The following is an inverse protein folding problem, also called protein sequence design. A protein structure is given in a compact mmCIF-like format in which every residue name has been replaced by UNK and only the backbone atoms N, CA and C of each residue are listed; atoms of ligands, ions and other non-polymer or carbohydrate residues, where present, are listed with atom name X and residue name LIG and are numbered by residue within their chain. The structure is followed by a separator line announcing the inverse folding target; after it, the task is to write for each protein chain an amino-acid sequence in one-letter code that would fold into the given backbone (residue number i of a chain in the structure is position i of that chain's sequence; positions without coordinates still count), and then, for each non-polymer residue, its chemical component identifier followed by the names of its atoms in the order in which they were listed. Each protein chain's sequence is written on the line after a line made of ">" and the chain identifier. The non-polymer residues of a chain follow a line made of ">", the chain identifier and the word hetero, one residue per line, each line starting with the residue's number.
data_IF_084974399424
#
_entry.id   IF_084974399424
#
_cell.length_a   1.000
_cell.length_b   1.000
_cell.length_c   1.000
_cell.angle_alpha   90.00
_cell.angle_beta   90.00
_cell.angle_gamma   90.00
#
_symmetry.space_group_name_H-M   'P 1'
#
loop_
_entity.id
_entity.type
_entity.pdbx_description
1 polymer ?
#
# COMPACT_ATOMS: atom_id res chain seq x y z
N UNK A 1 -19.24 -3.64 42.15
CA UNK A 1 -18.50 -4.91 42.65
C UNK A 1 -18.12 -5.15 40.89
N UNK A 2 -17.78 -4.52 39.76
CA UNK A 2 -17.11 -4.86 38.45
C UNK A 2 -15.78 -3.80 38.80
N UNK A 3 -14.73 -4.09 39.27
CA UNK A 3 -13.47 -3.67 39.06
C UNK A 3 -12.55 -4.52 39.38
N UNK A 4 -11.25 -4.74 38.59
CA UNK A 4 -9.76 -5.66 38.58
C UNK A 4 -9.95 -6.83 37.38
N UNK A 5 -9.75 -6.57 36.50
CA UNK A 5 -9.64 -7.14 35.85
C UNK A 5 -8.61 -6.61 34.08
N UNK A 6 -7.89 -5.65 34.61
CA UNK A 6 -7.34 -4.94 33.57
C UNK A 6 -5.48 -5.36 34.02
N UNK A 7 -5.39 -6.21 33.65
CA UNK A 7 -3.88 -6.64 34.02
C UNK A 7 -2.63 -5.72 33.39
N UNK A 8 -2.31 -5.27 34.03
CA UNK A 8 -1.06 -4.09 33.26
C UNK A 8 -0.45 -4.85 32.39
N UNK A 9 0.04 -4.17 31.27
CA UNK A 9 0.12 -4.46 30.02
C UNK A 9 1.38 -5.14 30.01
N UNK A 10 1.83 -6.12 30.45
CA UNK A 10 3.29 -7.14 30.00
C UNK A 10 3.25 -6.38 28.51
N UNK A 11 4.77 -6.17 27.83
CA UNK A 11 5.17 -5.90 26.79
C UNK A 11 5.35 -7.37 26.04
N UNK A 12 3.84 -7.93 25.73
CA UNK A 12 3.85 -9.29 24.79
C UNK A 12 4.71 -8.96 23.51
N UNK A 13 5.78 -9.25 23.32
CA UNK A 13 6.57 -9.79 22.18
C UNK A 13 6.14 -11.20 21.82
N UNK A 14 4.52 -11.48 21.48
CA UNK A 14 3.68 -12.96 21.38
C UNK A 14 4.70 -13.30 20.05
N UNK A 15 5.23 -14.20 20.18
CA UNK A 15 6.15 -15.29 19.68
C UNK A 15 5.24 -15.74 18.75
N UNK A 16 3.53 -15.81 18.58
CA UNK A 16 2.78 -16.37 17.83
C UNK A 16 1.87 -15.28 16.79
N UNK A 17 2.52 -14.34 16.34
CA UNK A 17 1.89 -13.47 15.74
C UNK A 17 1.69 -14.01 14.44
N UNK A 18 0.35 -13.97 13.23
CA UNK A 18 0.33 -14.67 12.52
C UNK A 18 1.26 -14.15 11.69
N UNK A 19 2.02 -15.18 10.50
CA UNK A 19 3.27 -14.29 9.80
C UNK A 19 2.46 -13.52 8.53
N UNK A 20 1.50 -13.57 8.51
CA UNK A 20 0.56 -12.73 7.53
C UNK A 20 0.40 -11.06 8.04
N UNK A 21 0.83 -10.92 9.72
CA UNK A 21 1.06 -9.33 10.18
C UNK A 21 2.06 -9.03 10.04
N UNK A 22 3.18 -9.56 9.75
CA UNK A 22 4.56 -8.64 9.58
C UNK A 22 4.64 -8.29 7.92
N UNK A 23 3.73 -9.08 7.21
CA UNK A 23 3.43 -8.40 5.79
C UNK A 23 2.88 -7.44 5.51
N UNK A 24 1.86 -7.71 6.07
CA UNK A 24 0.93 -6.39 6.59
C UNK A 24 1.93 -5.32 6.92
N UNK A 25 2.06 -5.22 8.01
CA UNK A 25 3.12 -4.44 8.85
C UNK A 25 4.19 -3.45 7.96
N UNK A 26 5.02 -3.95 7.06
CA UNK A 26 5.77 -3.31 5.94
C UNK A 26 5.23 -2.75 5.14
N UNK A 27 3.69 -2.87 4.47
CA UNK A 27 3.13 -2.27 3.20
C UNK A 27 2.37 -1.07 4.45
N UNK A 28 2.14 -1.18 5.60
CA UNK A 28 1.57 0.21 6.36
C UNK A 28 2.69 1.07 6.49
N UNK A 29 4.05 0.03 6.65
CA UNK A 29 5.68 1.19 6.69
C UNK A 29 5.72 1.92 5.33
N UNK A 30 5.64 1.10 4.22
CA UNK A 30 5.36 1.94 2.74
C UNK A 30 4.49 2.89 2.79
N UNK A 31 2.98 2.56 3.16
CA UNK A 31 2.35 3.78 3.15
C UNK A 31 2.55 4.89 4.15
N UNK A 32 3.10 4.68 5.24
CA UNK A 32 3.62 5.37 6.04
C UNK A 32 4.65 6.79 5.56
N UNK A 33 5.58 6.06 5.27
CA UNK A 33 6.85 6.12 4.38
C UNK A 33 6.57 7.39 3.28
N UNK A 34 5.58 6.58 2.77
CA UNK A 34 4.89 7.63 1.58
C UNK A 34 4.19 9.14 1.75
N UNK A 35 3.70 9.48 3.41
CA UNK A 35 3.58 10.35 3.83
C UNK A 35 3.97 11.43 4.76
N UNK A 36 5.19 10.09 5.07
CA UNK A 36 6.19 11.45 5.51
C UNK A 36 7.50 11.63 4.74
N UNK A 37 7.77 12.72 5.20
CA UNK A 37 9.00 13.33 4.52
C UNK A 37 10.52 12.51 4.90
N UNK A 38 10.53 11.62 5.95
CA UNK A 38 11.28 10.62 6.46
C UNK A 38 11.13 9.19 6.87
N UNK A 39 11.99 8.19 6.42
CA UNK A 39 11.54 6.97 6.64
C UNK A 39 12.04 7.04 7.64
N UNK A 40 11.24 6.66 8.98
CA UNK A 40 11.62 5.92 9.86
C UNK A 40 11.29 4.70 10.38
N UNK A 41 12.20 3.75 10.98
CA UNK A 41 11.35 2.57 11.08
C UNK A 41 10.17 2.37 11.89
N UNK A 42 8.89 1.72 11.96
CA UNK A 42 8.03 0.87 12.78
C UNK A 42 7.79 0.19 13.38
N UNK A 43 7.90 0.05 14.55
CA UNK A 43 7.73 -1.44 15.36
C UNK A 43 6.11 -1.37 15.17
N UNK A 44 6.15 -2.84 15.84
CA UNK A 44 4.90 -3.02 16.43
C UNK A 44 3.75 -2.35 17.34
N UNK A 45 4.93 -2.22 18.41
CA UNK A 45 4.27 -1.26 19.70
C UNK A 45 3.90 0.17 19.38
N UNK A 46 4.81 0.44 18.51
CA UNK A 46 4.61 1.97 18.03
C UNK A 46 3.47 2.70 17.81
N UNK A 47 2.96 3.70 18.85
CA UNK A 47 1.75 4.43 18.86
C UNK A 47 1.78 5.67 17.43
N UNK A 48 0.37 5.36 16.88
CA UNK A 48 0.07 5.44 15.47
C UNK A 48 0.75 7.56 15.81
N UNK A 49 -0.48 7.67 17.04
CA UNK A 49 -0.57 8.99 17.32
C UNK A 49 0.77 9.55 17.18
N UNK A 50 1.22 9.48 18.27
CA UNK A 50 3.00 9.75 18.51
C UNK A 50 3.79 9.72 17.13
N UNK A 51 3.83 9.03 16.93
CA UNK A 51 4.44 8.81 15.54
C UNK A 51 3.98 9.97 14.04
N UNK A 52 2.90 9.76 14.25
CA UNK A 52 1.46 10.94 12.98
C UNK A 52 2.47 12.28 13.54
N UNK A 53 2.27 12.93 14.78
CA UNK A 53 2.68 14.36 15.28
C UNK A 53 3.80 13.94 15.16
N UNK A 54 5.13 13.16 14.76
CA UNK A 54 6.46 13.37 15.10
C UNK A 54 6.94 13.43 13.63
N UNK A 55 6.16 12.49 12.69
CA UNK A 55 7.30 12.49 11.48
C UNK A 55 6.09 12.97 10.54
N UNK A 56 4.61 12.82 10.32
CA UNK A 56 3.93 13.22 9.64
C UNK A 56 3.78 14.90 9.42
N UNK A 57 3.11 15.42 8.63
CA UNK A 57 3.19 17.15 8.57
C UNK A 57 1.90 17.56 9.11
N UNK A 58 1.91 18.34 9.70
CA UNK A 58 0.77 18.42 10.40
C UNK A 58 -0.77 19.05 9.26
N UNK A 59 -0.64 19.44 8.44
CA UNK A 59 -1.64 19.39 7.27
C UNK A 59 -1.90 17.60 6.54
N UNK A 60 -1.47 16.90 7.02
CA UNK A 60 -1.59 15.46 6.49
C UNK A 60 -1.46 14.40 7.92
N UNK A 61 -2.18 14.92 8.98
CA UNK A 61 -2.23 13.60 9.99
C UNK A 61 -3.08 13.42 9.70
N UNK A 62 -3.72 12.99 8.97
CA UNK A 62 -4.86 12.26 9.04
C UNK A 62 -5.40 10.65 8.67
N UNK A 63 -5.74 10.05 9.78
CA UNK A 63 -5.78 8.63 9.40
C UNK A 63 -6.72 7.80 8.38
N UNK A 64 -7.56 8.90 7.61
CA UNK A 64 -8.15 9.04 6.04
C UNK A 64 -7.33 8.36 4.94
N UNK A 65 -5.78 9.31 5.43
CA UNK A 65 -4.95 9.11 4.57
C UNK A 65 -3.59 7.74 4.17
N UNK A 66 -3.83 7.42 5.73
CA UNK A 66 -3.43 5.85 5.16
C UNK A 66 -4.62 4.98 4.69
N UNK A 67 -6.20 5.02 5.22
CA UNK A 67 -6.64 4.31 5.03
C UNK A 67 -7.24 3.97 3.51
N UNK A 68 -6.91 5.37 2.77
CA UNK A 68 -7.24 5.66 1.60
C UNK A 68 -6.11 4.71 0.65
N UNK A 69 -4.75 5.10 1.01
CA UNK A 69 -3.47 3.94 0.71
C UNK A 69 -3.45 2.72 1.14
N UNK A 70 -4.31 2.07 2.16
CA UNK A 70 -4.19 0.85 2.36
C UNK A 70 -5.53 0.32 1.57
N UNK A 71 -6.39 1.02 1.06
CA UNK A 71 -7.47 0.06 0.70
C UNK A 71 -7.12 0.61 -1.36
N UNK A 72 -6.09 1.23 -1.87
CA UNK A 72 -6.04 1.20 -2.55
C UNK A 72 -4.38 0.16 -3.01
N UNK A 73 -3.57 -0.10 -1.98
CA UNK A 73 -2.75 -1.05 -2.33
C UNK A 73 -2.98 -2.51 -1.75
N UNK A 74 -4.07 -2.68 -0.86
CA UNK A 74 -4.30 -4.11 -0.86
C UNK A 74 -5.83 -4.32 -0.83
N UNK A 75 -6.65 -3.21 -1.34
CA UNK A 75 -8.01 -3.26 -1.50
C UNK A 75 -9.21 -4.30 -0.28
N UNK A 76 -8.17 -3.23 1.02
CA UNK A 76 -9.11 -3.00 2.33
C UNK A 76 -9.70 -1.94 2.64
N UNK A 77 -11.06 -1.54 2.43
CA UNK A 77 -11.55 -0.40 3.00
C UNK A 77 -10.93 -0.90 4.51
N UNK A 78 -10.71 0.52 5.50
CA UNK A 78 -10.77 0.75 6.93
C UNK A 78 -11.73 1.87 6.89
N UNK A 79 -13.22 1.48 7.74
CA UNK A 79 -14.07 2.64 7.93
C UNK A 79 -13.58 3.06 9.18
N UNK A 80 -14.16 4.46 9.18
CA UNK A 80 -14.67 5.13 10.47
C UNK A 80 -15.15 4.58 11.85
N UNK A 81 -16.04 3.53 11.36
CA UNK A 81 -15.77 2.38 12.44
C UNK A 81 -14.83 1.90 13.19
N UNK A 82 -13.96 0.97 12.46
CA UNK A 82 -12.35 0.30 12.71
C UNK A 82 -11.28 1.57 13.28
N UNK A 83 -11.62 2.70 12.48
CA UNK A 83 -10.79 3.82 13.50
C UNK A 83 -11.09 3.74 14.91
N UNK A 84 -12.41 3.86 15.16
CA UNK A 84 -13.53 4.22 16.32
C UNK A 84 -12.90 3.00 17.35
N UNK A 85 -13.03 1.85 16.70
CA UNK A 85 -12.65 0.58 17.39
C UNK A 85 -10.82 0.76 17.93
N UNK A 86 -9.93 1.02 17.08
CA UNK A 86 -8.79 1.34 17.33
C UNK A 86 -8.24 2.43 18.20
N UNK A 87 -8.77 3.26 18.16
CA UNK A 87 -8.53 4.39 18.95
C UNK A 87 -9.19 4.25 20.29
N UNK A 88 -10.72 3.74 20.53
CA UNK A 88 -11.60 3.81 21.39
C UNK A 88 -11.96 5.27 22.17
N UNK A 89 -12.12 6.27 21.42
CA UNK A 89 -12.58 7.03 21.40
C UNK A 89 -13.93 7.58 22.10
N UNK A 90 -14.50 6.72 21.69
CA UNK A 90 -16.00 6.45 21.82
C UNK A 90 -16.32 6.09 23.24
N UNK A 91 -15.19 5.32 23.91
CA UNK A 91 -15.16 4.86 25.23
C UNK A 91 -14.79 4.97 26.50
N UNK A 92 -13.91 6.63 25.94
CA UNK A 92 -13.64 7.21 27.20
C UNK A 92 -14.29 8.28 27.67
N UNK A 93 -14.10 8.85 28.71
CA UNK A 93 -14.96 10.02 29.25
C UNK A 93 -14.23 11.52 29.17
N UNK A 94 -13.24 11.15 29.52
CA UNK A 94 -11.79 12.30 29.11
C UNK A 94 -10.34 11.80 28.28
N UNK A 95 -9.70 12.43 28.14
CA UNK A 95 -8.54 12.56 26.86
C UNK A 95 -7.42 11.89 27.80
N UNK A 96 -7.56 11.86 29.24
CA UNK A 96 -6.91 11.42 30.66
C UNK A 96 -7.28 9.83 30.62
N UNK A 97 -8.45 9.61 30.34
CA UNK A 97 -8.81 8.21 30.62
C UNK A 97 -8.18 7.44 29.14
N UNK A 98 -9.01 7.91 28.18
CA UNK A 98 -8.09 7.69 26.97
C UNK A 98 -6.69 7.20 26.98
N UNK A 99 -5.87 8.28 27.14
CA UNK A 99 -4.21 8.13 27.74
C UNK A 99 -4.07 6.92 28.09
N UNK A 100 -4.47 6.97 29.11
CA UNK A 100 -4.30 5.42 30.55
C UNK A 100 -4.73 4.09 30.07
N UNK A 101 -5.88 4.04 29.08
CA UNK A 101 -6.71 2.82 28.61
C UNK A 101 -6.26 2.47 27.25
N UNK A 102 -6.53 3.47 26.20
CA UNK A 102 -6.61 3.00 24.50
C UNK A 102 -5.01 3.39 23.97
N UNK A 103 -4.61 4.54 24.36
CA UNK A 103 -3.28 4.96 23.64
C UNK A 103 -2.24 3.89 23.89
N UNK A 104 -1.76 3.41 24.78
CA UNK A 104 -1.33 2.40 24.27
C UNK A 104 -1.03 0.80 23.69
N UNK A 105 -2.41 0.76 23.12
CA UNK A 105 -3.18 -0.37 22.54
C UNK A 105 -3.48 0.75 21.06
N UNK A 106 -3.30 1.59 20.45
CA UNK A 106 -3.69 2.44 19.15
C UNK A 106 -1.93 2.00 18.72
N UNK A 107 -1.34 1.13 18.09
CA UNK A 107 -0.41 0.79 17.13
C UNK A 107 -0.83 0.53 16.75
N UNK A 108 0.88 0.06 15.77
CA UNK A 108 0.94 0.06 13.98
C UNK A 108 0.44 -1.54 14.30
N UNK A 109 0.84 -2.77 14.93
CA UNK A 109 0.43 -3.71 15.02
C UNK A 109 -0.83 -3.61 15.14
N UNK A 110 -1.52 -3.53 15.51
CA UNK A 110 -3.11 -3.38 16.12
C UNK A 110 -3.36 -3.49 15.04
N UNK A 111 -2.99 -1.96 14.16
CA UNK A 111 -4.12 -1.68 12.74
C UNK A 111 -3.20 -2.44 11.73
N UNK A 112 -2.14 -3.76 11.88
CA UNK A 112 -1.47 -4.32 11.15
C UNK A 112 -2.78 -6.44 11.20
N UNK A 113 -2.81 -5.94 12.31
CA UNK A 113 -3.54 -7.06 13.13
C UNK A 113 -4.88 -6.92 12.30
N UNK A 114 -5.32 -5.96 11.87
CA UNK A 114 -6.58 -5.72 11.99
C UNK A 114 -7.27 -5.88 10.27
N UNK A 115 -6.27 -5.22 9.51
CA UNK A 115 -6.20 -5.44 8.02
C UNK A 115 -5.51 -6.53 7.61
N UNK A 116 -4.65 -7.61 8.48
CA UNK A 116 -4.57 -8.81 8.21
C UNK A 116 -5.73 -9.81 8.39
N UNK A 117 -6.09 -9.38 9.28
CA UNK A 117 -8.04 -10.17 9.33
C UNK A 117 -8.57 -9.54 8.31
N UNK A 118 -8.96 -8.47 7.47
CA UNK A 118 -9.82 -8.49 6.50
C UNK A 118 -9.02 -8.41 5.14
N UNK A 119 -7.91 -8.78 4.77
CA UNK A 119 -7.47 -9.09 3.60
C UNK A 119 -7.38 -10.21 3.50
N UNK A 120 -8.62 -10.65 2.23
CA UNK A 120 -8.82 -12.54 2.33
C UNK A 120 -7.42 -12.64 1.66
N UNK A 121 -6.29 -13.31 2.66
CA UNK A 121 -5.21 -13.79 1.72
C UNK A 121 -5.46 -15.22 1.46
N UNK A 122 -6.17 -15.35 0.04
CA UNK A 122 -5.85 -17.06 -0.53
C UNK A 122 -4.66 -17.96 0.15
N UNK A 123 -4.60 -19.12 0.53
CA UNK A 123 -3.25 -19.34 0.73
C UNK A 123 -2.62 -20.47 -0.61
N UNK A 124 -1.35 -20.30 -0.91
CA UNK A 124 -1.17 -21.14 -1.91
C UNK A 124 -0.83 -21.93 -1.94
N UNK A 125 -2.00 -22.81 -1.95
CA UNK A 125 -2.59 -24.34 -2.27
C UNK A 125 -1.62 -25.15 -3.22
N UNK A 126 -0.86 -26.25 -3.02
CA UNK A 126 -0.31 -26.66 -4.15
C UNK A 126 -1.11 -27.49 -4.99
N UNK A 127 -0.66 -26.93 -6.32
CA UNK A 127 -1.98 -28.24 -7.29
C UNK A 127 -1.27 -29.33 -7.81
N UNK A 128 -1.95 -30.64 -8.03
CA UNK A 128 -1.35 -31.39 -8.58
C UNK A 128 -1.73 -31.41 -10.10
N UNK A 129 -0.62 -31.35 -10.89
CA UNK A 129 -0.82 -31.54 -12.13
C UNK A 129 0.15 -32.68 -12.83
N UNK A 130 -0.64 -33.71 -13.71
CA UNK A 130 -0.37 -34.92 -14.48
C UNK A 130 0.51 -35.51 -13.14
N UNK A 131 0.16 -36.07 -12.05
CA UNK A 131 0.59 -36.57 -10.75
C UNK A 131 1.72 -36.15 -10.05
N UNK A 132 2.50 -34.72 -10.44
CA UNK A 132 3.25 -34.03 -9.89
C UNK A 132 2.99 -32.76 -9.28
N UNK A 133 2.68 -32.79 -7.33
CA UNK A 133 2.54 -31.93 -6.68
C UNK A 133 3.42 -30.43 -7.37
N UNK A 134 2.93 -29.05 -7.66
CA UNK A 134 2.91 -27.58 -8.04
C UNK A 134 2.87 -26.85 -7.04
N UNK A 135 4.03 -26.51 -6.27
CA UNK A 135 3.07 -24.90 -6.33
C UNK A 135 3.30 -23.69 -6.64
N UNK A 136 4.03 -24.06 -7.43
CA UNK A 136 4.20 -22.81 -8.51
C UNK A 136 2.56 -22.46 -9.25
N UNK A 137 2.49 -23.71 -9.41
CA UNK A 137 0.97 -23.45 -10.10
C UNK A 137 -0.19 -23.03 -9.33
N UNK A 138 -0.10 -23.63 -7.95
CA UNK A 138 -0.85 -23.07 -7.04
C UNK A 138 -0.91 -21.10 -6.40
N UNK A 139 0.57 -20.98 -6.84
CA UNK A 139 0.21 -19.34 -6.89
C UNK A 139 0.22 -18.85 -8.16
N UNK A 140 -0.06 -19.38 -9.18
CA UNK A 140 -0.15 -19.03 -10.70
C UNK A 140 -1.63 -18.42 -10.28
N UNK A 141 -2.62 -19.67 -9.52
CA UNK A 141 -4.43 -19.55 -8.89
C UNK A 141 -4.28 -18.32 -8.38
N UNK A 142 -3.60 -18.24 -7.30
CA UNK A 142 -3.83 -16.97 -6.63
C UNK A 142 -3.31 -16.14 -7.34
N UNK A 143 -2.03 -15.61 -8.11
CA UNK A 143 -2.09 -14.79 -9.24
C UNK A 143 -3.68 -14.10 -9.78
N UNK A 144 -3.71 -14.99 -10.81
CA UNK A 144 -5.04 -15.55 -11.80
C UNK A 144 -6.58 -14.59 -10.63
N UNK A 145 -6.59 -15.22 -9.58
CA UNK A 145 -7.81 -14.38 -8.54
C UNK A 145 -7.66 -13.07 -8.50
N UNK A 146 -6.33 -12.85 -7.69
CA UNK A 146 -5.79 -11.31 -7.55
C UNK A 146 -6.20 -10.31 -8.38
N UNK A 147 -5.99 -10.60 -9.70
CA UNK A 147 -5.83 -9.77 -11.10
C UNK A 147 -7.54 -9.97 -11.64
N UNK A 148 -8.37 -10.76 -11.38
CA UNK A 148 -9.60 -10.80 -11.57
C UNK A 148 -10.63 -9.78 -10.55
N UNK A 149 -10.09 -10.08 -9.96
CA UNK A 149 -10.45 -8.58 -8.37
C UNK A 149 -10.09 -7.23 -8.61
N UNK A 150 -8.51 -7.31 -9.32
CA UNK A 150 -8.75 -6.23 -9.45
C UNK A 150 -9.21 -5.17 -10.90
N UNK A 151 -9.30 -6.67 -11.81
CA UNK A 151 -9.63 -5.74 -12.93
C UNK A 151 -10.82 -6.85 -13.62
N UNK A 152 -12.18 -6.92 -12.86
CA UNK A 152 -13.08 -8.31 -13.45
C UNK A 152 -12.87 -8.36 -14.87
N UNK A 153 -12.34 -7.60 -15.64
CA UNK A 153 -12.70 -7.64 -17.37
C UNK A 153 -11.40 -7.99 -17.90
N UNK A 154 -10.57 -8.66 -17.20
CA UNK A 154 -9.13 -9.37 -17.48
C UNK A 154 -8.87 -9.95 -18.69
N UNK A 155 -8.73 -9.94 -19.58
CA UNK A 155 -8.82 -11.04 -20.24
C UNK A 155 -8.48 -12.33 -19.71
N UNK A 156 -8.39 -13.69 -20.07
CA UNK A 156 -7.58 -15.20 -19.61
C UNK A 156 -5.98 -14.54 -19.95
N UNK A 157 -4.92 -14.74 -19.19
CA UNK A 157 -3.78 -15.05 -19.84
C UNK A 157 -3.36 -16.31 -19.04
N UNK A 158 -2.03 -16.78 -19.48
CA UNK A 158 -1.34 -17.88 -19.05
C UNK A 158 0.41 -18.03 -18.53
N UNK A 159 0.95 -18.83 -18.02
CA UNK A 159 2.04 -18.39 -17.02
C UNK A 159 2.92 -17.44 -17.99
N UNK A 160 3.31 -17.74 -19.11
CA UNK A 160 4.02 -17.54 -20.39
C UNK A 160 3.64 -15.84 -20.69
N UNK A 161 2.32 -15.48 -20.45
CA UNK A 161 2.15 -14.12 -20.79
C UNK A 161 2.89 -13.10 -20.02
N UNK A 162 2.98 -12.12 -20.69
CA UNK A 162 3.87 -11.01 -20.24
C UNK A 162 3.02 -10.09 -19.01
N UNK A 163 3.48 -9.45 -18.10
CA UNK A 163 2.80 -8.70 -16.91
C UNK A 163 2.17 -7.64 -17.27
N UNK A 164 2.69 -6.86 -18.49
CA UNK A 164 2.82 -5.63 -18.88
C UNK A 164 1.68 -5.85 -19.94
N UNK A 165 1.55 -7.06 -20.66
CA UNK A 165 0.63 -7.35 -21.53
C UNK A 165 -1.23 -7.26 -21.13
N UNK A 166 -1.04 -7.52 -19.30
CA UNK A 166 -2.79 -7.26 -18.95
C UNK A 166 -2.92 -6.49 -17.27
N UNK A 167 -1.58 -5.93 -17.20
CA UNK A 167 -1.80 -5.00 -16.16
C UNK A 167 -0.39 -3.85 -16.14
N UNK A 168 -1.30 -2.38 -16.25
CA UNK A 168 -0.10 -1.38 -16.42
C UNK A 168 -0.71 -0.62 -15.12
N UNK A 169 0.06 0.69 -14.85
CA UNK A 169 -0.38 2.13 -14.07
C UNK A 169 -0.41 1.55 -12.70
N UNK A 170 -1.69 2.23 -12.00
CA UNK A 170 -2.29 1.76 -10.83
C UNK A 170 -2.87 0.70 -10.61
N UNK A 171 -3.48 -0.29 -11.51
CA UNK A 171 -3.65 -2.25 -11.34
C UNK A 171 -2.48 -2.82 -10.96
N UNK A 172 -1.25 -2.51 -11.67
CA UNK A 172 0.02 -3.24 -11.97
C UNK A 172 0.79 -3.29 -10.50
N UNK A 173 0.65 -1.63 -9.57
CA UNK A 173 0.68 -1.36 -8.54
C UNK A 173 0.03 -1.73 -7.41
N UNK A 174 -1.16 -1.87 -7.50
CA UNK A 174 -1.88 -2.72 -6.32
C UNK A 174 -2.08 -4.18 -6.38
N UNK A 175 -1.88 -4.65 -8.02
CA UNK A 175 -1.22 -6.67 -7.60
C UNK A 175 -0.27 -6.51 -6.80
N UNK A 176 1.18 -5.94 -7.23
CA UNK A 176 1.98 -5.77 -6.22
C UNK A 176 2.02 -6.01 -5.20
N UNK A 177 1.60 -4.83 -4.69
CA UNK A 177 1.50 -5.09 -3.40
C UNK A 177 0.78 -5.67 -2.69
N UNK A 178 -0.27 -6.26 -2.99
CA UNK A 178 -1.20 -7.19 -2.64
C UNK A 178 -0.60 -8.75 -2.59
N UNK A 179 0.46 -8.90 -3.86
CA UNK A 179 1.56 -10.25 -3.82
C UNK A 179 2.79 -10.10 -2.96
N UNK A 180 3.21 -8.96 -2.94
CA UNK A 180 3.82 -8.78 -1.74
C UNK A 180 3.48 -9.35 -0.62
N UNK A 181 2.10 -8.47 0.28
CA UNK A 181 1.66 -9.41 1.41
C UNK A 181 2.15 -11.12 1.35
N UNK A 182 1.45 -11.45 0.32
CA UNK A 182 1.03 -12.60 0.16
C UNK A 182 2.20 -13.36 0.07
N UNK A 183 3.59 -13.51 -0.41
CA UNK A 183 5.07 -13.76 -0.44
C UNK A 183 5.58 -13.30 0.61
N UNK A 184 4.98 -13.07 1.79
CA UNK A 184 6.26 -12.47 3.02
C UNK A 184 6.99 -11.67 2.16
N UNK A 185 6.66 -10.62 1.99
CA UNK A 185 7.83 -10.13 1.26
C UNK A 185 8.98 -10.10 0.25
N UNK A 186 8.75 -11.23 -0.36
CA UNK A 186 9.73 -12.06 -1.23
C UNK A 186 9.55 -11.16 -2.90
N UNK A 187 8.83 -10.46 -2.86
CA UNK A 187 8.94 -9.64 -4.13
C UNK A 187 9.47 -8.52 -4.05
N UNK A 188 9.93 -8.16 -4.58
CA UNK A 188 11.05 -6.91 -4.56
C UNK A 188 9.65 -5.68 -4.83
N UNK A 189 10.07 -4.15 -4.10
CA UNK A 189 9.15 -3.43 -4.67
C UNK A 189 8.82 -2.93 -5.81
N UNK A 190 8.08 -2.66 -6.37
CA UNK A 190 7.79 -2.25 -7.82
C UNK A 190 9.17 -0.70 -7.89
N UNK A 191 9.97 -0.27 -8.67
CA UNK A 191 11.25 0.72 -8.61
C UNK A 191 9.96 1.93 -8.64
N UNK A 192 9.67 3.10 -7.71
CA UNK A 192 8.38 4.36 -8.00
C UNK A 192 9.21 5.23 -9.04
N UNK A 193 8.74 5.29 -10.25
CA UNK A 193 8.62 5.80 -10.79
C UNK A 193 8.94 7.70 -10.69
N UNK A 194 9.95 8.72 -10.86
CA UNK A 194 9.34 10.07 -10.33
C UNK A 194 8.07 10.38 -10.56
N UNK A 195 7.69 9.98 -12.05
CA UNK A 195 6.24 10.08 -12.58
C UNK A 195 5.21 9.63 -12.00
N UNK A 196 5.01 8.80 -10.93
CA UNK A 196 3.58 8.15 -10.08
C UNK A 196 3.58 9.23 -9.24
N UNK A 197 4.64 9.40 -8.52
CA UNK A 197 4.60 10.82 -7.28
C UNK A 197 4.07 12.53 -7.78
N UNK A 198 4.26 12.31 -9.64
CA UNK A 198 4.00 13.46 -10.23
C UNK A 198 2.18 13.51 -10.58
N UNK A 199 2.24 12.47 -10.51
CA UNK A 199 0.60 11.93 -11.11
C UNK A 199 -0.13 12.29 -9.61
N UNK A 200 0.33 11.66 -8.66
CA UNK A 200 -0.22 12.03 -7.60
C UNK A 200 -0.25 13.54 -7.09
N UNK A 201 0.76 14.29 -7.17
CA UNK A 201 0.92 15.65 -6.75
C UNK A 201 0.08 16.89 -7.93
N UNK A 202 0.12 16.28 -8.96
CA UNK A 202 -0.80 16.67 -10.10
C UNK A 202 -2.21 16.87 -9.44
N UNK A 203 -3.18 15.58 -8.83
CA UNK A 203 -4.21 15.34 -8.56
C UNK A 203 -4.73 16.62 -7.39
N UNK A 204 -3.59 16.39 -6.35
CA UNK A 204 -3.82 17.66 -5.06
C UNK A 204 -4.01 19.11 -5.33
N UNK A 205 -2.87 19.60 -6.25
CA UNK A 205 -2.53 20.87 -7.15
C UNK A 205 -4.07 21.34 -7.94
N UNK A 206 -4.48 19.92 -8.40
CA UNK A 206 -6.11 20.46 -9.23
C UNK A 206 -7.06 20.88 -7.93
N UNK A 207 -6.94 19.82 -7.53
CA UNK A 207 -8.09 19.94 -6.02
C UNK A 207 -7.78 21.31 -5.00
N UNK A 208 -6.59 21.75 -4.78
CA UNK A 208 -6.71 23.32 -4.33
C UNK A 208 -6.91 24.33 -5.13
N UNK A 209 -6.67 24.57 -6.51
CA UNK A 209 -6.73 25.10 -7.37
C UNK A 209 -8.50 25.09 -7.21
N UNK A 210 -8.99 24.16 -7.45
CA UNK A 210 -10.78 24.17 -7.27
C UNK A 210 -10.75 24.98 -6.12
N UNK A 211 -10.49 24.11 -4.70
CA UNK A 211 -10.93 24.88 -3.34
C UNK A 211 -10.73 26.43 -3.62
N UNK A 212 -9.89 27.33 -3.79
CA UNK A 212 -9.40 28.47 -3.92
C UNK A 212 -10.29 29.08 -4.82
N UNK A 213 -10.78 28.22 -6.03
CA UNK A 213 -11.76 28.93 -6.84
C UNK A 213 -12.76 29.43 -6.31
N UNK A 214 -13.81 28.11 -5.90
CA UNK A 214 -14.73 28.14 -4.68
C UNK A 214 -14.95 28.87 -3.63
N UNK A 215 -13.60 29.13 -2.78
CA UNK A 215 -13.27 30.34 -1.67
C UNK A 215 -13.37 31.92 -2.90
N UNK A 216 -13.20 32.05 -3.65
CA UNK A 216 -13.22 33.31 -4.72
C UNK A 216 -15.12 33.39 -4.95
N UNK A 217 -15.57 32.49 -4.94
CA UNK A 217 -16.85 32.26 -5.51
C UNK A 217 -18.01 32.84 -4.56
N UNK A 218 -17.25 32.09 -3.34
CA UNK A 218 -18.41 32.28 -2.01
C UNK A 218 -17.96 33.69 -1.42
N UNK A 219 -16.80 34.21 -1.47
CA UNK A 219 -16.22 35.51 -1.42
C UNK A 219 -17.18 36.52 -2.10
N UNK A 220 -17.27 36.77 -3.23
CA UNK A 220 -17.90 37.45 -3.97
C UNK A 220 -19.36 37.08 -3.76
N UNK A 221 -20.02 36.08 -3.61
CA UNK A 221 -21.31 36.22 -3.20
C UNK A 221 -21.77 36.50 -1.86
N UNK A 222 -20.96 36.34 -1.12
CA UNK A 222 -20.74 37.05 0.49
C UNK A 222 -20.49 39.24 0.11
N UNK A 223 -19.93 39.27 -1.24
CA UNK A 223 -19.53 40.70 -1.32
C UNK A 223 -21.23 41.39 -1.78
N UNK A 224 -21.33 40.66 -2.97
CA UNK A 224 -22.79 41.05 -4.04
C UNK A 224 -23.89 41.21 -2.88
N UNK A 225 -23.84 40.19 -1.88
CA UNK A 225 -25.18 40.28 -0.70
C UNK A 225 -24.70 41.49 0.01
N UNK A 226 -24.05 42.23 0.25
CA UNK A 226 -23.50 43.39 1.25
C UNK A 226 -23.33 44.61 0.31
N UNK A 227 -23.80 44.40 -0.82
CA UNK A 227 -24.30 45.22 -1.66
C UNK A 227 -22.86 46.15 -2.28
N UNK A 228 -21.73 45.62 -1.98
CA UNK A 228 -20.41 46.23 -2.41
C UNK A 228 -19.62 45.85 -4.04
N UNK A 229 -20.51 45.05 -4.48
CA UNK A 229 -20.57 44.86 -5.84
C UNK A 229 -21.86 45.08 -6.57
N UNK A 230 -21.91 45.51 -7.76
CA UNK A 230 -22.68 46.04 -8.73
C UNK A 230 -23.21 44.84 -9.55
N UNK A 231 -24.70 45.22 -9.63
CA UNK A 231 -25.54 43.50 -10.41
C UNK A 231 -25.46 43.65 -11.40
N UNK A 232 -25.00 44.36 -12.64
CA UNK A 232 -24.69 44.18 -14.54
C UNK A 232 -23.36 43.60 -14.31
N UNK A 233 -22.64 42.92 -13.46
CA UNK A 233 -21.52 42.28 -13.85
C UNK A 233 -21.08 40.00 -12.94
N UNK A 234 -22.45 39.97 -12.57
CA UNK A 234 -22.42 38.51 -12.04
C UNK A 234 -22.50 37.89 -13.52
N UNK A 235 -22.93 37.73 -14.65
CA UNK A 235 -22.70 37.04 -15.91
C UNK A 235 -21.16 36.70 -16.27
N UNK A 236 -20.53 37.84 -16.53
CA UNK A 236 -18.99 38.27 -16.85
C UNK A 236 -18.16 37.57 -15.58
N UNK A 237 -18.53 37.72 -14.45
CA UNK A 237 -17.81 36.94 -13.40
C UNK A 237 -18.02 35.18 -13.56
N UNK A 238 -19.50 34.98 -14.23
CA UNK A 238 -19.63 33.23 -13.87
C UNK A 238 -18.80 32.80 -14.99
N UNK A 239 -19.22 33.78 -16.11
CA UNK A 239 -17.93 33.26 -17.25
C UNK A 239 -16.78 33.23 -17.13
N UNK A 240 -16.05 34.35 -16.53
CA UNK A 240 -14.71 34.58 -16.83
C UNK A 240 -13.86 33.76 -15.60
N UNK A 241 -14.80 33.13 -14.82
CA UNK A 241 -14.12 31.86 -13.49
C UNK A 241 -14.85 30.76 -13.79
N UNK A 242 -15.81 30.50 -13.99
CA UNK A 242 -15.92 29.08 -14.06
C UNK A 242 -15.59 28.59 -15.15
N UNK A 243 -15.80 28.86 -16.35
CA UNK A 243 -14.92 28.37 -17.64
C UNK A 243 -14.02 27.88 -17.44
N UNK A 244 -13.16 28.70 -17.24
CA UNK A 244 -11.47 28.15 -16.94
C UNK A 244 -11.73 26.82 -15.63
N UNK A 245 -12.11 27.13 -15.00
CA UNK A 245 -12.19 26.17 -13.83
C UNK A 245 -12.19 24.65 -14.36
N UNK A 246 -13.64 24.58 -15.52
CA UNK A 246 -13.84 23.56 -16.14
C UNK A 246 -12.70 22.88 -17.33
N UNK A 247 -12.37 24.49 -17.98
CA UNK A 247 -11.13 23.51 -18.89
C UNK A 247 -9.98 23.15 -18.24
N UNK A 248 -9.42 23.39 -17.24
CA UNK A 248 -8.36 23.48 -16.54
C UNK A 248 -8.62 22.14 -15.38
N UNK A 249 -10.35 21.72 -15.12
CA UNK A 249 -10.22 20.22 -14.73
C UNK A 249 -10.06 19.42 -15.68
N UNK A 250 -10.98 19.51 -16.92
CA UNK A 250 -11.12 18.35 -17.84
C UNK A 250 -10.06 18.31 -18.60
N UNK A 251 -8.65 19.14 -18.82
CA UNK A 251 -7.36 19.48 -19.22
C UNK A 251 -6.44 18.54 -18.23
N UNK A 252 -6.65 18.81 -16.84
CA UNK A 252 -6.26 17.50 -15.96
C UNK A 252 -6.00 16.44 -15.88
N UNK A 253 -7.76 16.47 -15.85
CA UNK A 253 -8.18 14.62 -16.25
C UNK A 253 -7.77 14.28 -17.47
N UNK A 254 -7.57 14.85 -18.17
CA UNK A 254 -7.12 14.92 -20.11
C UNK A 254 -5.44 14.23 -19.94
N UNK A 255 -4.60 15.16 -19.26
CA UNK A 255 -3.05 15.25 -18.97
C UNK A 255 -3.29 13.68 -18.17
N UNK A 256 -3.80 13.40 -16.68
CA UNK A 256 -4.23 12.34 -16.53
C UNK A 256 -3.86 11.16 -17.25
N UNK A 257 -4.81 11.03 -17.81
CA UNK A 257 -5.26 10.06 -18.52
C UNK A 257 -4.19 9.85 -19.75
N UNK A 258 -3.59 11.04 -20.49
CA UNK A 258 -2.35 11.24 -21.71
C UNK A 258 -1.23 10.84 -20.65
N UNK A 259 -0.58 10.88 -19.18
CA UNK A 259 0.01 10.20 -18.80
C UNK A 259 0.32 9.00 -18.12
N UNK A 260 -0.75 8.56 -17.84
CA UNK A 260 -1.07 7.20 -17.83
C UNK A 260 -1.16 6.34 -19.00
N UNK A 261 -1.55 6.87 -20.02
CA UNK A 261 -1.57 6.24 -21.62
C UNK A 261 0.02 5.95 -22.24
N UNK A 262 0.54 7.14 -21.95
CA UNK A 262 1.97 7.06 -22.62
C UNK A 262 2.99 7.47 -21.29
N UNK A 263 2.58 7.41 -20.07
CA UNK A 263 4.16 6.36 -19.56
C UNK A 263 4.73 5.22 -20.01
N UNK A 264 6.35 5.68 -20.65
CA UNK A 264 6.60 5.14 -21.12
C UNK A 264 6.66 3.18 -20.91
N UNK A 265 6.45 2.41 -21.30
CA UNK A 265 6.53 1.19 -20.85
C UNK A 265 7.33 0.67 -20.20
N UNK A 266 8.28 1.60 -19.70
CA UNK A 266 9.57 1.05 -18.57
C UNK A 266 8.57 1.54 -17.08
N UNK A 267 7.64 0.72 -16.88
CA UNK A 267 7.64 -0.18 -15.45
C UNK A 267 8.09 -0.83 -15.16
N UNK A 268 9.68 -0.39 -14.96
CA UNK A 268 10.73 -1.47 -14.57
C UNK A 268 9.70 -2.42 -13.69
N UNK A 269 9.66 -3.39 -14.25
CA UNK A 269 9.36 -4.64 -13.41
C UNK A 269 10.79 -4.94 -12.83
N UNK A 270 10.85 -5.36 -11.65
CA UNK A 270 12.23 -6.10 -11.36
C UNK A 270 12.71 -6.61 -12.34
N UNK A 271 14.30 -6.53 -12.15
CA UNK A 271 14.83 -7.15 -13.20
C UNK A 271 14.97 -8.81 -13.12
N UNK A 272 14.65 -9.41 -14.41
CA UNK A 272 14.52 -10.73 -14.07
C UNK A 272 12.69 -11.15 -14.27
N UNK A 273 11.80 -10.26 -13.68
CA UNK A 273 10.60 -10.73 -14.09
C UNK A 273 9.24 -10.15 -15.57
N UNK A 274 9.02 -11.14 -15.99
CA UNK A 274 8.71 -11.00 -17.56
C UNK A 274 7.36 -11.34 -17.48
N UNK A 275 7.00 -12.15 -17.03
CA UNK A 275 5.54 -13.31 -17.30
C UNK A 275 5.18 -13.64 -15.79
N UNK A 276 3.54 -14.07 -16.15
CA UNK A 276 3.50 -14.49 -14.53
C UNK A 276 4.20 -15.87 -14.54
N UNK A 277 4.49 -16.28 -14.84
CA UNK A 277 5.07 -17.54 -14.32
C UNK A 277 6.30 -17.16 -13.83
N UNK A 278 7.31 -16.26 -14.09
CA UNK A 278 8.27 -15.68 -12.95
C UNK A 278 8.00 -15.37 -11.61
N UNK A 279 6.66 -14.48 -11.72
CA UNK A 279 5.89 -13.93 -10.44
C UNK A 279 5.01 -15.16 -9.71
N UNK A 280 4.76 -16.31 -10.16
CA UNK A 280 4.53 -17.36 -10.04
C UNK A 280 5.77 -18.26 -8.86
N UNK A 281 6.48 -18.25 -9.75
CA UNK A 281 7.75 -19.12 -9.12
C UNK A 281 8.21 -18.61 -7.78
N UNK A 282 8.29 -17.24 -8.20
CA UNK A 282 9.02 -15.98 -7.12
C UNK A 282 8.16 -16.24 -5.69
N UNK A 283 6.64 -16.20 -5.93
CA UNK A 283 5.73 -16.75 -4.92
C UNK A 283 6.01 -17.77 -4.26
N UNK A 284 5.87 -19.11 -4.85
CA UNK A 284 5.83 -20.35 -4.52
C UNK A 284 7.27 -20.78 -3.12
N UNK A 285 8.60 -19.94 -3.51
CA UNK A 285 9.39 -19.82 -2.85
C UNK A 285 10.04 -21.01 -3.63
N UNK A 286 10.11 -21.57 -4.44
CA UNK A 286 11.03 -22.50 -5.59
C UNK A 286 12.04 -21.98 -6.28
N UNK A 287 11.60 -20.23 -5.84
CA UNK A 287 13.34 -19.43 -6.77
C UNK A 287 13.98 -18.94 -5.24
N UNK A 288 15.35 -18.56 -5.10
CA UNK A 288 15.75 -18.27 -3.99
C UNK A 288 16.06 -17.45 -3.35
N UNK A 289 15.06 -16.59 -3.70
CA UNK A 289 15.03 -15.23 -3.29
C UNK A 289 15.93 -14.24 -4.16
N UNK A 290 15.93 -12.55 -3.53
CA UNK A 290 16.32 -11.90 -4.92
C UNK A 290 17.52 -11.07 -3.97
N UNK A 291 18.27 -10.19 -4.34
CA UNK A 291 19.45 -9.44 -4.01
C UNK A 291 18.33 -8.30 -3.48
N UNK A 292 18.30 -7.78 -2.38
CA UNK A 292 17.80 -7.04 -2.02
C UNK A 292 18.55 -5.24 -2.20
N UNK A 293 19.73 -4.92 -2.66
CA UNK A 293 20.53 -4.61 -3.44
C UNK A 293 20.10 -3.89 -4.82
N UNK A 294 19.93 -4.69 -5.88
CA UNK A 294 20.16 -4.50 -7.27
C UNK A 294 19.39 -5.31 -7.77
N UNK A 295 18.36 -5.82 -7.18
CA UNK A 295 17.13 -7.18 -7.53
C UNK A 295 17.60 -7.95 -8.45
N UNK A 296 18.90 -8.90 -8.38
CA UNK A 296 19.56 -10.21 -9.27
C UNK A 296 18.35 -10.97 -8.32
N UNK A 297 18.03 -12.01 -9.24
CA UNK A 297 17.84 -13.51 -8.89
C UNK A 297 18.97 -14.26 -8.73
N UNK A 298 18.34 -14.41 -6.95
CA UNK A 298 19.60 -15.82 -6.39
C UNK A 298 18.93 -16.56 -6.52
N UNK A 299 18.50 -17.33 -7.47
CA UNK A 299 18.11 -18.48 -7.62
C UNK A 299 18.86 -19.49 -7.62
N UNK A 300 19.00 -21.01 -7.56
CA UNK A 300 20.25 -21.76 -7.51
C UNK A 300 21.93 -21.39 -7.19
N UNK A 301 22.02 -20.06 -6.62
CA UNK A 301 23.54 -19.30 -6.43
C UNK A 301 23.64 -20.32 -5.19
N UNK A 302 24.72 -20.95 -4.75
CA UNK A 302 25.13 -21.69 -3.79
C UNK A 302 26.40 -20.68 -3.07
N UNK A 303 26.37 -19.26 -3.48
CA UNK A 303 27.45 -18.59 -2.78
C UNK A 303 26.20 -17.50 -1.84
N UNK A 304 26.86 -17.04 -1.12
CA UNK A 304 26.17 -15.45 -0.21
C UNK A 304 26.38 -14.32 -0.33
N UNK A 305 26.94 -14.32 -1.74
CA UNK A 305 27.20 -13.11 -2.41
C UNK A 305 26.30 -13.04 -3.46
N UNK A 306 25.92 -11.69 -4.02
CA UNK A 306 25.09 -11.65 -5.10
C UNK A 306 26.34 -11.58 -6.52
N UNK A 307 26.39 -11.99 -7.40
CA UNK A 307 27.07 -12.33 -8.52
C UNK A 307 27.11 -10.75 -9.45
N UNK A 308 26.20 -9.76 -9.47
CA UNK A 308 26.13 -8.76 -9.83
C UNK A 308 26.55 -7.44 -9.25
N UNK A 309 26.22 -7.51 -7.58
CA UNK A 309 26.52 -6.15 -6.74
C UNK A 309 28.02 -6.44 -5.64
N UNK A 310 28.09 -8.10 -5.66
CA UNK A 310 29.11 -8.37 -4.65
C UNK A 310 28.60 -8.29 -3.02
N UNK A 311 27.24 -8.31 -2.97
CA UNK A 311 26.68 -7.85 -1.40
C UNK A 311 26.45 -9.34 -0.98
N UNK A 312 27.03 -9.32 0.22
CA UNK A 312 26.49 -10.49 1.53
C UNK A 312 24.94 -10.35 1.33
N UNK A 313 24.08 -11.37 1.50
CA UNK A 313 22.93 -11.23 1.81
C UNK A 313 22.40 -12.68 2.58
N UNK A 314 21.94 -12.81 3.74
CA UNK A 314 21.14 -13.45 4.68
C UNK A 314 20.40 -14.67 3.98
N UNK A 315 20.61 -15.97 3.39
CA UNK A 315 19.65 -16.99 2.54
C UNK A 315 18.30 -17.12 3.91
N UNK A 316 17.31 -16.95 3.32
CA UNK A 316 16.23 -17.40 4.40
C UNK A 316 16.48 -18.70 4.48
N UNK A 317 16.98 -19.36 6.00
CA UNK A 317 17.09 -20.39 6.23
C UNK A 317 15.42 -21.67 5.69
N UNK A 318 15.90 -22.43 4.72
CA UNK A 318 14.86 -22.91 3.77
C UNK A 318 14.70 -24.05 4.99
N UNK A 319 13.97 -24.55 5.60
CA UNK A 319 13.40 -25.52 6.84
C UNK A 319 13.42 -26.79 6.09
N UNK A 320 13.18 -26.84 4.39
CA UNK A 320 12.70 -28.09 3.49
C UNK A 320 14.38 -28.35 3.06
N UNK A 321 15.62 -27.97 3.07
CA UNK A 321 16.49 -28.00 2.29
C UNK A 321 17.61 -28.96 3.07
N UNK A 322 17.50 -30.63 2.70
CA UNK A 322 17.93 -31.67 3.89
C UNK A 322 19.69 -31.32 4.32
N UNK A 323 20.18 -30.24 3.64
CA UNK A 323 21.66 -29.71 3.95
C UNK A 323 21.58 -28.87 5.38
N UNK A 324 20.54 -28.27 5.57
CA UNK A 324 20.55 -27.45 6.84
C UNK A 324 20.24 -28.33 8.36
N UNK A 325 20.35 -29.90 8.00
CA UNK A 325 20.10 -30.85 9.36
C UNK A 325 21.06 -31.50 9.77
N UNK A 326 22.15 -31.21 8.88
CA UNK A 326 23.91 -32.09 8.56
C UNK A 326 24.49 -31.31 10.21
N UNK A 327 24.33 -30.00 9.52
CA UNK A 327 25.35 -28.88 10.41
C UNK A 327 25.45 -28.37 12.23
N UNK A 328 24.36 -28.95 12.71
CA UNK A 328 23.56 -29.13 14.41
C UNK A 328 23.96 -30.08 14.76
N UNK A 329 24.47 -30.86 14.63
CA UNK A 329 24.68 -32.17 15.34
C UNK A 329 26.67 -32.41 15.16
#
# INVERSE_FOLDING_TARGET
>A
MIGDALGSPKTLQNPDLPPDTEAVLSVIEDCVNELSSKRAPIAHNTRIDQYFFAHVPSDLQDCELISELLEERLGVEITEVDWDFLIGRNLCSSTEDWEARYAPLFTFGRLAELVAHRVKLGQIQPLTILGATSRAAGAFRVIEQAVREIDPHVKPFAPSTPVLDRLRGCKLARLWARLRVHSANRIPPLPTTAAGRIVGSAGGLCGIVICLMLYGVLAWQLGARLGIIGSNSTLKWILTFTLPCVILFFVSRLVMVVAERWQPREWLLPKGIVNFRDLAMLMSADRGGWCEHCGYDLTGLVDSRCPECGKKFKRPINPAHPASRRESA
#
